data_IF_117227478155
#
_entry.id   IF_117227478155
#
_cell.length_a   1.000
_cell.length_b   1.000
_cell.length_c   1.000
_cell.angle_alpha   90.00
_cell.angle_beta   90.00
_cell.angle_gamma   90.00
#
_symmetry.space_group_name_H-M   'P 1'
#
loop_
_entity.id
_entity.type
_entity.pdbx_description
1 polymer ?
#
# COMPACT_ATOMS: atom_id res chain seq x y z
N UNK A 1 -6.70 12.57 -12.69
CA UNK A 1 -6.22 12.62 -14.21
C UNK A 1 -4.79 12.18 -13.99
N UNK A 2 -4.29 10.72 -14.41
CA UNK A 2 -2.47 10.13 -14.40
C UNK A 2 -2.74 9.10 -13.31
N UNK A 3 -3.34 8.11 -13.24
CA UNK A 3 -3.13 6.60 -12.36
C UNK A 3 -2.12 6.18 -13.02
N UNK A 4 -1.62 6.15 -14.74
CA UNK A 4 -0.92 5.87 -15.41
C UNK A 4 0.12 5.91 -15.35
N UNK A 5 0.89 6.11 -14.36
CA UNK A 5 2.27 6.06 -13.93
C UNK A 5 3.16 5.26 -13.29
N UNK A 6 2.66 3.50 -13.11
CA UNK A 6 2.71 2.55 -12.79
C UNK A 6 2.96 1.62 -14.03
N UNK A 7 2.57 2.45 -15.22
CA UNK A 7 2.49 1.66 -16.63
C UNK A 7 3.79 1.03 -17.19
N UNK A 8 4.96 1.88 -16.78
CA UNK A 8 6.49 1.93 -17.37
C UNK A 8 7.53 0.96 -17.03
N UNK A 9 7.22 0.08 -16.01
CA UNK A 9 8.33 -0.61 -14.96
C UNK A 9 8.11 -1.80 -16.00
N UNK A 10 6.91 -2.37 -16.00
CA UNK A 10 6.77 -3.77 -16.32
C UNK A 10 6.66 -4.63 -17.69
N UNK A 11 6.77 -3.30 -18.86
CA UNK A 11 6.48 -4.39 -19.78
C UNK A 11 7.73 -4.42 -20.82
N UNK A 12 8.35 -5.54 -20.51
CA UNK A 12 8.58 -6.44 -21.87
C UNK A 12 9.15 -7.68 -21.61
N UNK A 13 8.27 -8.60 -21.82
CA UNK A 13 8.25 -9.57 -23.00
C UNK A 13 7.56 -10.78 -22.90
N UNK A 14 6.74 -11.35 -23.96
CA UNK A 14 6.37 -12.33 -23.91
C UNK A 14 7.22 -13.53 -24.11
N UNK A 15 7.05 -14.19 -23.69
CA UNK A 15 7.88 -15.51 -23.74
C UNK A 15 6.62 -17.05 -23.25
N UNK A 16 7.24 -17.73 -23.87
CA UNK A 16 6.39 -19.21 -23.84
C UNK A 16 5.91 -19.89 -22.52
N UNK A 17 4.88 -20.42 -21.98
CA UNK A 17 5.12 -20.32 -20.44
C UNK A 17 4.95 -22.07 -20.73
N UNK A 18 5.74 -22.74 -19.53
CA UNK A 18 5.89 -24.15 -18.84
C UNK A 18 4.74 -23.79 -18.09
N UNK A 19 4.07 -24.90 -17.88
CA UNK A 19 2.80 -25.54 -17.23
C UNK A 19 3.46 -25.96 -15.69
N UNK A 20 3.04 -25.15 -14.81
CA UNK A 20 3.27 -25.99 -13.33
C UNK A 20 2.28 -26.85 -12.36
N UNK A 21 2.76 -27.63 -11.94
CA UNK A 21 2.57 -28.96 -11.13
C UNK A 21 1.46 -28.51 -10.09
N UNK A 22 0.97 -27.55 -9.37
CA UNK A 22 0.71 -27.06 -8.62
C UNK A 22 -1.29 -27.56 -8.77
N UNK A 23 -1.42 -28.71 -8.11
CA UNK A 23 -3.41 -28.98 -7.87
C UNK A 23 -4.15 -27.65 -7.28
N UNK A 24 -5.33 -27.39 -7.88
CA UNK A 24 -6.14 -26.50 -7.13
C UNK A 24 -7.15 -26.86 -6.49
N UNK A 25 -6.90 -27.96 -5.56
CA UNK A 25 -8.20 -28.54 -4.35
C UNK A 25 -7.52 -29.27 -3.31
N UNK A 26 -6.45 -29.21 -3.15
CA UNK A 26 -5.91 -30.35 -2.01
C UNK A 26 -4.81 -29.37 -1.11
N UNK A 27 -4.55 -28.18 -0.51
CA UNK A 27 -4.10 -27.35 0.22
C UNK A 27 -4.86 -26.24 0.81
N UNK A 28 -5.69 -26.51 1.12
CA UNK A 28 -6.54 -25.32 2.17
C UNK A 28 -5.72 -25.75 3.46
N UNK A 29 -4.59 -25.10 3.68
CA UNK A 29 -4.57 -25.68 5.36
C UNK A 29 -4.69 -24.33 5.99
N UNK A 30 -4.52 -24.14 7.12
CA UNK A 30 -4.50 -23.60 8.36
C UNK A 30 -4.42 -22.18 7.58
N UNK A 31 -5.06 -20.78 8.51
CA UNK A 31 -5.17 -19.29 8.58
C UNK A 31 -3.44 -19.12 7.79
N UNK A 32 -3.40 -18.45 6.74
CA UNK A 32 -2.75 -18.59 5.91
C UNK A 32 -2.26 -16.99 6.40
N UNK A 33 -0.93 -16.53 6.77
CA UNK A 33 -0.10 -15.55 7.72
C UNK A 33 0.86 -15.52 6.50
N UNK A 34 0.77 -13.89 6.17
CA UNK A 34 1.90 -13.46 5.52
C UNK A 34 2.61 -12.42 5.98
N UNK A 35 3.74 -12.41 6.51
CA UNK A 35 4.78 -11.76 7.35
C UNK A 35 5.21 -10.34 6.75
N UNK A 36 5.71 -9.49 7.65
CA UNK A 36 5.74 -8.11 7.12
C UNK A 36 7.32 -8.22 7.29
N UNK A 37 7.86 -6.43 6.07
CA UNK A 37 9.26 -6.90 6.53
C UNK A 37 9.69 -6.17 8.04
N UNK A 38 10.43 -6.25 8.93
CA UNK A 38 10.39 -5.18 10.03
C UNK A 38 11.91 -4.42 9.54
N UNK A 39 11.32 -3.16 9.86
CA UNK A 39 12.19 -2.50 9.54
C UNK A 39 12.67 -1.59 11.06
N UNK A 40 14.20 -0.55 11.27
CA UNK A 40 14.85 -0.74 12.79
C UNK A 40 14.35 0.75 13.02
N UNK A 41 14.47 1.27 13.34
CA UNK A 41 14.25 2.65 14.52
C UNK A 41 15.79 3.24 14.15
N UNK A 42 16.09 4.46 14.10
CA UNK A 42 16.96 5.30 13.51
C UNK A 42 17.95 4.70 12.44
N UNK A 43 17.61 3.66 11.68
CA UNK A 43 18.08 3.24 11.18
C UNK A 43 17.97 4.22 9.37
N UNK A 44 19.17 3.93 8.68
CA UNK A 44 18.87 5.05 6.87
C UNK A 44 18.93 3.30 5.94
N UNK A 45 17.24 3.50 5.30
CA UNK A 45 17.47 2.68 3.98
C UNK A 45 18.04 3.28 2.87
N UNK A 46 19.18 3.10 2.32
CA UNK A 46 19.43 3.15 0.76
C UNK A 46 17.98 2.69 0.13
N UNK A 47 17.44 3.38 -1.26
CA UNK A 47 17.01 2.57 -2.02
C UNK A 47 15.41 2.20 -2.02
N UNK A 48 14.39 2.64 -1.53
CA UNK A 48 13.32 3.19 -1.15
C UNK A 48 12.48 3.65 -2.30
N UNK A 49 11.20 2.59 -2.82
CA UNK A 49 10.50 3.41 -3.85
C UNK A 49 9.12 3.60 -3.15
N UNK A 50 8.39 4.85 -3.20
CA UNK A 50 6.99 5.19 -3.04
C UNK A 50 6.65 4.98 -4.44
N UNK A 51 5.64 3.33 -4.23
CA UNK A 51 4.73 2.80 -4.75
C UNK A 51 3.05 3.25 -4.67
N UNK A 52 2.66 3.76 -3.40
CA UNK A 52 1.48 4.59 -3.46
C UNK A 52 1.81 5.96 -2.07
N UNK A 53 1.04 7.02 -2.75
CA UNK A 53 1.13 8.09 -1.81
C UNK A 53 -0.94 8.72 -1.80
N UNK A 54 -1.29 8.31 -0.32
CA UNK A 54 -2.87 9.03 -1.00
C UNK A 54 -2.66 10.70 0.08
N UNK A 55 -2.04 10.70 0.94
CA UNK A 55 -1.00 12.07 1.88
C UNK A 55 -0.37 11.60 2.52
N UNK A 56 0.34 12.96 3.20
CA UNK A 56 1.74 13.02 3.98
C UNK A 56 1.87 12.03 5.24
N UNK A 57 0.32 11.22 5.52
CA UNK A 57 0.35 10.03 6.67
C UNK A 57 0.12 8.89 6.55
N UNK A 58 -0.11 8.63 5.05
CA UNK A 58 -0.43 7.86 4.46
C UNK A 58 0.69 7.39 2.82
N UNK A 59 1.49 7.05 3.25
CA UNK A 59 2.51 6.68 2.18
C UNK A 59 2.69 5.33 2.30
N UNK A 60 3.02 4.73 1.38
CA UNK A 60 3.70 3.35 0.84
C UNK A 60 5.10 3.52 0.00
N UNK A 61 5.93 2.46 0.93
CA UNK A 61 6.91 2.64 -0.13
C UNK A 61 7.75 0.56 -0.37
N UNK A 62 8.32 0.60 -1.21
CA UNK A 62 9.06 -0.41 -0.89
C UNK A 62 11.01 -0.34 -0.99
N UNK A 63 11.44 -1.13 -0.11
CA UNK A 63 12.72 -1.27 0.45
C UNK A 63 13.20 -2.14 -1.32
N UNK A 64 14.38 -2.20 -2.29
CA UNK A 64 14.55 -2.49 -3.24
C UNK A 64 15.80 -3.45 -2.67
N UNK A 65 15.78 -4.17 -1.70
CA UNK A 65 16.69 -5.32 -1.41
C UNK A 65 16.71 -6.58 -2.17
N UNK A 66 15.41 -7.22 -2.24
CA UNK A 66 14.79 -8.38 -2.84
C UNK A 66 14.04 -8.03 -4.56
N UNK A 67 14.35 -7.35 -5.16
CA UNK A 67 13.86 -6.90 -6.48
C UNK A 67 13.47 -7.76 -6.90
N UNK A 68 14.68 -9.02 -7.74
CA UNK A 68 14.65 -10.08 -8.15
C UNK A 68 13.28 -10.99 -7.66
N UNK A 69 13.06 -11.70 -6.72
CA UNK A 69 12.38 -12.07 -5.62
C UNK A 69 11.23 -11.64 -6.20
N UNK A 70 10.97 -10.87 -5.51
CA UNK A 70 9.56 -9.90 -5.49
C UNK A 70 8.99 -10.05 -7.35
N UNK A 71 9.49 -10.12 -8.19
CA UNK A 71 9.66 -9.95 -9.49
C UNK A 71 9.13 -11.45 -9.86
N UNK A 72 9.91 -12.60 -9.67
CA UNK A 72 9.59 -13.65 -9.66
C UNK A 72 8.63 -14.10 -9.30
N UNK A 73 8.23 -13.94 -8.02
CA UNK A 73 6.67 -14.34 -7.26
C UNK A 73 5.89 -13.24 -7.55
N UNK A 74 6.08 -12.53 -7.95
CA UNK A 74 4.73 -11.66 -9.23
C UNK A 74 4.06 -12.58 -10.29
N UNK A 75 5.63 -13.15 -10.95
CA UNK A 75 5.44 -13.71 -12.11
C UNK A 75 4.82 -15.40 -12.16
N UNK A 76 4.80 -15.86 -11.58
CA UNK A 76 4.51 -16.95 -10.55
C UNK A 76 3.15 -17.07 -10.33
N UNK A 77 2.54 -15.74 -9.31
CA UNK A 77 1.06 -15.52 -9.48
C UNK A 77 0.21 -15.79 -10.65
N UNK A 78 0.82 -14.69 -11.53
CA UNK A 78 0.15 -14.34 -12.25
C UNK A 78 -0.09 -15.41 -13.43
N UNK A 79 1.07 -16.23 -13.78
CA UNK A 79 1.29 -17.61 -14.38
C UNK A 79 -0.01 -18.44 -13.90
N UNK A 80 0.03 -18.75 -12.53
CA UNK A 80 -0.72 -19.81 -12.05
C UNK A 80 -2.21 -19.42 -12.09
N UNK A 81 -2.51 -18.32 -11.61
CA UNK A 81 -3.91 -17.63 -11.67
C UNK A 81 -4.68 -18.10 -12.94
N UNK A 82 -3.75 -17.55 -13.91
CA UNK A 82 -4.33 -17.14 -15.44
C UNK A 82 -4.44 -18.97 -16.35
N UNK A 83 -3.78 -19.81 -15.68
CA UNK A 83 -3.43 -20.52 -16.43
C UNK A 83 -4.67 -21.55 -15.78
N UNK A 84 -5.66 -20.80 -14.49
CA UNK A 84 -6.65 -21.86 -13.70
C UNK A 84 -7.81 -20.89 -13.29
N UNK A 85 -8.24 -20.22 -14.57
CA UNK A 85 -9.23 -19.02 -14.54
C UNK A 85 -10.60 -19.72 -14.23
N UNK A 86 -11.01 -21.17 -14.52
CA UNK A 86 -12.09 -21.80 -14.75
C UNK A 86 -12.76 -22.56 -13.26
N UNK A 87 -10.94 -22.84 -12.79
CA UNK A 87 -11.19 -23.44 -11.11
C UNK A 87 -11.73 -22.44 -10.29
N UNK A 88 -11.92 -21.58 -10.88
CA UNK A 88 -12.48 -20.64 -9.68
C UNK A 88 -14.04 -19.86 -9.83
N UNK A 89 -14.46 -20.56 -10.79
CA UNK A 89 -15.85 -20.07 -11.15
C UNK A 89 -16.60 -20.15 -9.89
N UNK A 90 -16.23 -20.97 -9.21
CA UNK A 90 -17.53 -21.54 -8.08
C UNK A 90 -16.85 -21.14 -6.66
N UNK A 91 -16.05 -20.14 -6.66
CA UNK A 91 -15.99 -19.81 -5.08
C UNK A 91 -17.14 -19.00 -4.78
N UNK A 92 -17.27 -19.65 -3.57
CA UNK A 92 -18.78 -18.50 -2.91
C UNK A 92 -18.05 -17.75 -1.98
N UNK A 93 -19.33 -16.91 -1.93
CA UNK A 93 -19.20 -15.75 -0.80
C UNK A 93 -18.71 -16.10 0.75
N UNK A 94 -19.01 -17.43 1.08
CA UNK A 94 -18.85 -17.82 2.38
C UNK A 94 -16.87 -18.16 2.91
N UNK A 95 -16.15 -17.62 1.60
CA UNK A 95 -14.27 -18.18 2.00
C UNK A 95 -13.56 -17.12 2.29
N UNK A 96 -13.95 -15.65 2.50
CA UNK A 96 -13.46 -14.78 2.85
C UNK A 96 -13.95 -13.55 4.11
N UNK A 97 -13.42 -13.75 4.77
CA UNK A 97 -13.66 -12.64 6.18
C UNK A 97 -12.57 -11.53 6.21
N UNK A 98 -12.71 -10.54 6.78
CA UNK A 98 -12.41 -9.09 7.06
C UNK A 98 -10.66 -9.63 7.55
N UNK A 99 -9.78 -9.50 7.11
CA UNK A 99 -8.51 -9.04 7.53
C UNK A 99 -7.83 -10.92 6.76
N UNK A 100 -8.78 -11.25 5.58
CA UNK A 100 -8.19 -12.87 5.37
C UNK A 100 -7.17 -12.26 4.56
N UNK A 101 -6.00 -12.54 3.86
CA UNK A 101 -5.05 -12.80 2.88
C UNK A 101 -5.69 -13.53 1.37
N UNK A 102 -5.71 -12.60 0.23
CA UNK A 102 -6.22 -13.10 -0.75
C UNK A 102 -5.47 -13.25 -2.09
N UNK A 103 -5.68 -13.58 -3.16
CA UNK A 103 -5.48 -13.48 -4.63
C UNK A 103 -5.99 -12.23 -5.00
N UNK A 104 -5.80 -10.98 -5.61
CA UNK A 104 -7.30 -10.61 -6.36
C UNK A 104 -6.20 -10.06 -7.44
N UNK A 105 -7.83 -10.06 -8.36
CA UNK A 105 -7.58 -9.63 -10.11
C UNK A 105 -7.68 -8.10 -10.14
N UNK A 106 -6.61 -7.51 -10.60
CA UNK A 106 -6.90 -5.93 -10.80
C UNK A 106 -7.70 -5.69 -12.02
N UNK A 107 -8.60 -4.99 -12.35
CA UNK A 107 -8.93 -4.88 -13.92
C UNK A 107 -7.84 -3.65 -14.35
N UNK A 108 -7.29 -2.98 -14.04
CA UNK A 108 -6.58 -1.71 -14.50
C UNK A 108 -5.01 -2.24 -15.12
N UNK A 109 -5.06 -3.41 -14.26
CA UNK A 109 -3.95 -4.02 -14.78
C UNK A 109 -3.39 -5.16 -14.99
N UNK A 110 -4.87 -6.34 -15.63
CA UNK A 110 -4.86 -7.13 -15.95
C UNK A 110 -4.35 -8.87 -15.32
N UNK A 111 -4.11 -8.05 -14.25
CA UNK A 111 -2.83 -9.09 -13.29
C UNK A 111 -3.26 -9.35 -11.96
N UNK A 112 -3.31 -10.48 -11.27
CA UNK A 112 -3.87 -10.82 -9.84
C UNK A 112 -2.24 -10.58 -8.84
N UNK A 113 -2.65 -9.83 -7.54
CA UNK A 113 -1.53 -9.41 -6.88
C UNK A 113 -2.17 -10.05 -5.19
N UNK A 114 -0.81 -10.05 -4.42
CA UNK A 114 -1.44 -10.67 -2.98
C UNK A 114 -2.32 -9.37 -2.49
N UNK A 115 -3.35 -9.71 -1.53
CA UNK A 115 -3.72 -8.66 -1.06
C UNK A 115 -4.27 -9.30 0.41
N UNK A 116 -5.26 -8.28 0.90
CA UNK A 116 -5.72 -8.37 2.45
C UNK A 116 -6.50 -7.94 2.21
N UNK A 117 -8.21 -8.28 2.72
CA UNK A 117 -9.35 -8.24 3.16
C UNK A 117 -9.54 -7.02 3.15
N UNK A 118 -10.34 -5.53 3.12
CA UNK A 118 -10.26 -4.82 4.50
C UNK A 118 -11.90 -4.27 4.78
N UNK A 119 -12.63 -4.36 3.80
CA UNK A 119 -13.92 -4.16 4.25
C UNK A 119 -14.80 -5.33 3.05
N UNK A 120 -16.19 -5.69 3.60
CA UNK A 120 -17.05 -6.77 2.14
C UNK A 120 -18.38 -5.95 2.11
N UNK A 121 -18.88 -5.71 1.00
CA UNK A 121 -19.93 -5.06 0.66
C UNK A 121 -20.59 -6.70 0.34
N UNK A 122 -21.59 -6.97 1.25
CA UNK A 122 -22.56 -8.23 0.52
C UNK A 122 -23.56 -8.40 -0.04
N UNK A 123 -24.01 -7.09 -0.38
CA UNK A 123 -24.81 -6.51 -1.17
C UNK A 123 -24.65 -6.79 -2.61
N UNK A 124 -23.29 -6.08 -2.72
CA UNK A 124 -23.00 -5.98 -4.15
C UNK A 124 -21.53 -6.98 -4.70
N UNK A 125 -21.53 -7.91 -3.59
CA UNK A 125 -20.77 -8.85 -3.73
C UNK A 125 -19.37 -8.15 -4.06
N UNK A 126 -18.81 -6.89 -3.59
CA UNK A 126 -17.56 -6.42 -3.71
C UNK A 126 -16.89 -6.47 -2.18
N UNK A 127 -15.27 -6.65 -2.35
CA UNK A 127 -14.94 -6.41 -1.41
C UNK A 127 -13.90 -5.27 -1.43
N UNK A 128 -13.17 -4.55 -0.36
CA UNK A 128 -12.43 -3.48 -0.36
C UNK A 128 -11.23 -4.67 -0.12
N UNK A 129 -10.14 -4.52 -0.94
CA UNK A 129 -8.89 -4.71 -0.79
C UNK A 129 -7.48 -4.00 -0.67
N UNK A 130 -6.74 -4.14 0.20
CA UNK A 130 -5.32 -3.34 -0.07
C UNK A 130 -4.14 -4.53 -0.72
N UNK A 131 -3.76 -4.28 -2.13
CA UNK A 131 -2.47 -4.91 -2.52
C UNK A 131 -1.57 -4.82 -1.07
N UNK A 132 -1.18 -6.01 -0.66
CA UNK A 132 -0.22 -5.93 0.68
C UNK A 132 0.91 -5.24 0.16
N UNK A 133 1.79 -6.02 -1.42
CA UNK A 133 2.93 -5.50 -1.47
C UNK A 133 3.29 -4.22 -2.59
N UNK A 134 2.29 -3.07 -2.30
CA UNK A 134 2.23 -2.01 -3.31
C UNK A 134 1.42 -1.06 -2.50
N UNK A 135 0.43 -1.06 -1.43
CA UNK A 135 -0.07 -0.35 -0.63
C UNK A 135 -1.62 0.41 -1.08
N UNK A 136 -1.94 0.51 -2.42
CA UNK A 136 -2.97 1.03 -2.67
C UNK A 136 -4.65 0.29 -2.75
N UNK A 137 -5.29 0.63 -2.19
CA UNK A 137 -6.71 -0.59 -2.35
C UNK A 137 -7.88 -0.52 -3.42
N UNK A 138 -8.84 -1.36 -3.60
CA UNK A 138 -9.23 -1.45 -4.72
C UNK A 138 -10.80 -1.99 -4.27
N UNK A 139 -11.60 -2.01 -4.74
CA UNK A 139 -13.25 -2.30 -4.62
C UNK A 139 -13.35 -2.90 -6.28
N UNK A 140 -12.92 -4.74 -5.16
CA UNK A 140 -13.11 -5.61 -6.12
C UNK A 140 -14.99 -7.09 -6.13
N UNK A 141 -15.03 -7.15 -7.28
CA UNK A 141 -16.09 -8.10 -7.30
C UNK A 141 -15.61 -9.86 -6.92
N UNK A 142 -15.96 -9.99 -6.06
CA UNK A 142 -15.71 -11.63 -5.75
C UNK A 142 -15.15 -12.47 -6.60
N UNK A 143 -15.76 -12.62 -7.97
CA UNK A 143 -15.28 -13.24 -9.14
C UNK A 143 -13.72 -12.71 -9.24
N UNK A 144 -12.95 -11.68 -8.55
CA UNK A 144 -12.01 -11.32 -8.64
C UNK A 144 -10.92 -11.60 -7.72
N UNK A 145 -11.44 -12.54 -6.53
CA UNK A 145 -10.82 -12.99 -5.42
C UNK A 145 -10.64 -14.17 -5.51
N UNK A 146 -9.25 -15.04 -5.43
CA UNK A 146 -8.62 -16.35 -5.19
C UNK A 146 -7.59 -16.40 -4.03
N UNK A 147 -8.32 -17.68 -2.98
CA UNK A 147 -7.23 -18.21 -2.15
C UNK A 147 -5.93 -18.06 -2.21
N UNK A 148 -4.98 -17.37 -1.12
CA UNK A 148 -3.44 -17.06 -1.32
C UNK A 148 -3.12 -18.64 -1.27
N UNK A 149 -2.16 -19.18 -1.95
CA UNK A 149 -1.58 -20.21 -1.79
C UNK A 149 -0.03 -20.28 -0.76
N UNK A 150 0.05 -21.17 -0.26
CA UNK A 150 1.31 -21.23 0.88
C UNK A 150 2.52 -20.77 0.42
N UNK A 151 2.80 -21.38 -1.08
CA UNK A 151 3.79 -21.16 -1.93
C UNK A 151 4.24 -19.68 -2.18
N UNK A 152 3.40 -18.99 -2.05
CA UNK A 152 2.87 -17.87 -2.56
C UNK A 152 3.06 -16.65 -1.39
N UNK A 153 3.28 -17.04 0.42
CA UNK A 153 3.68 -16.78 1.07
C UNK A 153 5.13 -16.94 1.74
N UNK A 154 6.08 -17.39 1.42
CA UNK A 154 7.73 -17.34 1.60
C UNK A 154 7.79 -16.18 1.44
N UNK A 155 7.41 -15.32 0.34
CA UNK A 155 8.35 -14.25 0.41
C UNK A 155 7.66 -12.89 1.35
N UNK A 156 7.84 -11.83 2.03
CA UNK A 156 7.33 -11.01 3.23
C UNK A 156 6.36 -10.07 2.47
N UNK A 157 5.47 -9.25 2.93
CA UNK A 157 4.86 -8.52 2.53
C UNK A 157 5.52 -7.04 2.01
N UNK A 158 5.87 -6.61 1.05
CA UNK A 158 7.34 -5.71 -0.09
C UNK A 158 6.49 -4.30 0.67
N UNK A 159 5.25 -4.16 0.87
CA UNK A 159 4.97 -2.43 1.09
C UNK A 159 5.36 -2.71 2.19
N UNK A 160 5.60 -1.12 2.73
CA UNK A 160 5.66 -0.78 3.76
C UNK A 160 5.14 0.89 4.25
N UNK A 161 4.03 0.18 4.65
CA UNK A 161 3.26 1.95 5.38
C UNK A 161 4.04 2.55 6.31
N UNK A 162 4.46 4.03 5.88
CA UNK A 162 4.70 5.08 6.37
C UNK A 162 4.17 6.50 6.61
N UNK A 163 4.35 7.34 7.42
CA UNK A 163 4.19 8.22 7.53
C UNK A 163 5.29 9.66 7.87
N UNK A 164 5.12 11.03 7.13
CA UNK A 164 6.17 11.48 6.96
C UNK A 164 6.16 12.02 8.30
N UNK A 165 7.05 12.37 8.68
CA UNK A 165 7.40 12.93 10.46
C UNK A 165 7.47 14.30 10.17
N UNK A 166 7.06 14.64 11.34
CA UNK A 166 7.56 16.53 12.04
C UNK A 166 6.53 17.02 10.98
N UNK A 167 5.27 16.87 10.35
CA UNK A 167 4.28 17.67 9.82
C UNK A 167 2.88 17.21 10.22
N UNK A 168 2.76 18.19 10.35
CA UNK A 168 1.00 18.40 10.51
C UNK A 168 -0.19 19.33 9.54
N UNK A 169 -1.49 18.22 8.98
CA UNK A 169 -2.07 19.46 8.51
C UNK A 169 -2.86 20.48 8.65
N UNK A 170 -2.53 21.59 8.19
CA UNK A 170 -3.00 22.83 8.76
C UNK A 170 -4.36 23.09 9.04
N UNK A 171 -4.96 23.70 9.95
CA UNK A 171 -6.15 24.61 9.72
C UNK A 171 -7.00 25.01 8.36
N UNK A 172 -7.89 24.81 7.79
CA UNK A 172 -8.29 25.38 7.30
C UNK A 172 -9.63 25.70 8.09
N UNK A 173 -9.60 27.43 7.53
CA UNK A 173 -10.04 28.60 8.44
C UNK A 173 -11.35 28.34 7.58
N UNK A 174 -12.26 27.82 6.94
CA UNK A 174 -13.22 28.00 6.61
C UNK A 174 -13.94 27.07 7.11
N UNK A 175 -13.68 25.71 7.30
CA UNK A 175 -14.51 24.76 7.72
C UNK A 175 -13.97 24.19 9.51
N UNK A 176 -12.96 25.07 9.66
CA UNK A 176 -12.68 24.92 11.08
C UNK A 176 -12.03 23.38 11.49
N UNK A 177 -12.06 22.75 10.15
CA UNK A 177 -11.03 21.39 9.99
C UNK A 177 -9.71 21.34 9.88
N UNK A 178 -9.30 19.79 10.41
CA UNK A 178 -7.62 19.73 10.62
C UNK A 178 -7.62 18.42 9.89
N UNK A 179 -6.77 18.47 8.80
CA UNK A 179 -6.81 17.08 7.91
C UNK A 179 -6.41 17.33 6.71
N UNK A 180 -5.60 16.33 5.91
CA UNK A 180 -5.12 16.50 4.68
C UNK A 180 -6.12 16.62 3.42
N UNK A 181 -7.08 16.38 3.93
CA UNK A 181 -8.21 16.39 2.68
C UNK A 181 -8.68 17.79 1.99
N UNK A 182 -8.42 18.91 2.96
CA UNK A 182 -8.78 20.32 3.19
C UNK A 182 -7.74 20.79 1.93
N UNK A 183 -7.86 22.01 1.50
CA UNK A 183 -7.75 22.38 -0.06
C UNK A 183 -6.13 22.84 -0.20
N UNK A 184 -5.38 22.96 1.23
CA UNK A 184 -4.35 23.05 1.42
C UNK A 184 -3.85 21.40 1.94
N UNK A 185 -4.02 20.86 2.43
CA UNK A 185 -3.80 19.45 2.51
C UNK A 185 -4.06 18.51 1.21
N UNK A 186 -4.74 19.00 0.06
CA UNK A 186 -4.35 18.58 -0.83
C UNK A 186 -3.65 19.01 -1.96
N UNK A 187 -3.24 20.07 -1.56
CA UNK A 187 -2.17 20.92 -2.65
C UNK A 187 -0.61 20.14 -1.64
N UNK A 188 -0.62 19.87 -0.66
CA UNK A 188 0.63 19.47 -0.07
C UNK A 188 0.85 18.05 -0.94
N UNK A 189 -0.39 17.43 -1.18
CA UNK A 189 -0.28 15.69 -1.28
C UNK A 189 0.21 15.76 -2.58
N UNK A 190 -0.29 17.54 -3.81
CA UNK A 190 0.07 17.32 -4.77
C UNK A 190 2.06 17.16 -5.21
N UNK A 191 2.05 18.26 -4.05
CA UNK A 191 3.61 19.27 -3.61
C UNK A 191 4.15 17.41 -3.31
N UNK A 192 3.79 16.71 -2.93
CA UNK A 192 4.90 15.34 -2.22
C UNK A 192 4.63 14.58 -3.14
N UNK A 193 3.60 14.12 -4.37
CA UNK A 193 3.50 13.02 -5.31
C UNK A 193 4.50 13.62 -6.60
N UNK A 194 4.55 15.19 -6.97
CA UNK A 194 6.00 15.14 -7.69
C UNK A 194 6.53 15.77 -7.61
N UNK A 195 7.21 15.74 -6.00
CA UNK A 195 8.89 15.37 -5.31
C UNK A 195 9.15 14.12 -5.11
N UNK A 196 7.93 13.31 -5.02
CA UNK A 196 8.79 12.03 -4.19
C UNK A 196 8.25 10.59 -5.78
N UNK A 197 7.55 10.69 -6.20
CA UNK A 197 7.24 10.02 -7.58
C UNK A 197 7.56 10.62 -8.84
N UNK A 198 8.67 10.29 -9.42
CA UNK A 198 9.58 10.60 -10.99
C UNK A 198 9.19 9.63 -12.27
N UNK A 199 8.14 9.92 -13.10
CA UNK A 199 7.73 9.15 -13.88
C UNK A 199 8.72 8.33 -15.20
N UNK A 200 10.02 8.90 -15.31
CA UNK A 200 11.44 8.94 -15.92
C UNK A 200 12.30 8.38 -15.68
N UNK A 201 12.55 8.32 -14.07
CA UNK A 201 13.87 7.98 -13.19
C UNK A 201 13.57 6.69 -12.20
N UNK A 202 14.29 6.07 -11.52
CA UNK A 202 13.96 5.25 -10.22
C UNK A 202 15.12 6.54 -9.37
N UNK A 203 14.12 7.50 -8.27
CA UNK A 203 14.95 8.11 -7.52
C UNK A 203 15.05 7.12 -6.48
N UNK A 204 15.53 6.39 -6.09
CA UNK A 204 16.13 5.59 -4.69
C UNK A 204 16.14 6.60 -3.96
N UNK A 205 15.11 6.42 -3.11
CA UNK A 205 14.84 7.71 -1.97
C UNK A 205 15.87 6.91 -1.02
N UNK A 206 16.12 8.24 -0.69
CA UNK A 206 16.75 7.87 1.43
C UNK A 206 15.72 8.00 2.79
N UNK A 207 14.96 6.90 2.96
CA UNK A 207 14.37 6.85 3.90
C UNK A 207 15.06 6.44 5.32
N UNK A 208 14.67 7.19 6.46
CA UNK A 208 14.98 7.20 7.65
C UNK A 208 14.18 6.84 8.64
N UNK A 209 14.26 5.91 9.47
CA UNK A 209 13.28 5.39 9.74
C UNK A 209 12.95 6.19 11.60
N UNK A 210 12.06 7.45 11.72
CA UNK A 210 12.29 7.80 13.27
C UNK A 210 11.52 7.33 14.41
N UNK A 211 10.51 6.40 14.26
CA UNK A 211 9.63 5.68 15.43
C UNK A 211 9.00 5.01 14.29
N UNK A 212 8.79 3.61 15.71
CA UNK A 212 7.69 2.44 15.03
C UNK A 212 6.38 2.50 15.72
N UNK A 213 4.80 2.10 15.15
CA UNK A 213 4.24 1.65 15.55
C UNK A 213 3.62 0.60 15.52
N UNK A 214 3.83 -0.98 16.78
CA UNK A 214 3.02 -1.64 16.30
C UNK A 214 2.18 -2.01 16.77
N UNK A 215 1.05 -1.40 16.75
CA UNK A 215 -0.80 -1.29 17.35
C UNK A 215 -1.39 -1.87 16.29
N UNK A 216 -0.85 -1.92 15.14
CA UNK A 216 -1.84 -2.76 13.72
C UNK A 216 -1.07 -4.23 13.27
N UNK A 217 -1.88 -4.47 13.05
CA UNK A 217 -1.85 -6.02 11.69
C UNK A 217 -0.50 -5.37 10.85
N UNK A 218 -0.32 -4.45 10.36
CA UNK A 218 0.60 -3.44 9.33
C UNK A 218 1.52 -2.44 10.35
N UNK A 219 2.55 -2.78 10.84
CA UNK A 219 2.93 -1.81 11.39
C UNK A 219 3.94 -0.46 10.41
N UNK A 220 3.15 0.65 11.35
CA UNK A 220 3.18 2.04 10.68
C UNK A 220 4.94 2.54 10.93
N UNK A 221 5.08 3.08 10.57
CA UNK A 221 6.75 3.80 10.42
C UNK A 221 6.46 5.42 9.94
N UNK A 222 7.03 5.82 11.12
CA UNK A 222 7.62 7.60 10.47
C UNK A 222 8.99 7.41 10.20
N UNK A 223 8.59 8.43 9.02
CA UNK A 223 9.82 8.43 8.01
C UNK A 223 10.21 10.02 8.40
N UNK A 224 12.01 9.80 8.09
CA UNK A 224 12.51 11.45 7.40
C UNK A 224 12.61 11.12 6.07
N UNK A 225 12.04 12.00 4.75
CA UNK A 225 12.77 12.08 3.71
C UNK A 225 13.47 13.06 3.09
N UNK A 226 14.72 13.03 2.52
CA UNK A 226 15.31 14.14 2.20
C UNK A 226 15.59 14.08 0.39
N UNK A 227 15.28 15.40 0.18
CA UNK A 227 15.56 15.29 -1.65
C UNK A 227 16.25 16.33 -1.63
N UNK A 228 17.72 16.15 -2.32
CA UNK A 228 18.93 17.16 -3.00
C UNK A 228 19.33 17.72 -1.59
N UNK A 229 19.83 16.94 -0.07
CA UNK A 229 20.14 17.38 0.88
C UNK A 229 19.36 18.10 2.15
N UNK A 230 17.73 18.45 1.35
CA UNK A 230 16.89 19.26 2.37
C UNK A 230 15.60 18.39 2.74
N UNK A 231 15.30 18.38 3.88
CA UNK A 231 14.75 17.77 4.42
C UNK A 231 13.03 18.28 3.99
N UNK A 232 12.20 17.07 3.84
CA UNK A 232 10.68 17.43 3.27
C UNK A 232 9.71 17.60 4.07
N UNK A 233 10.00 17.66 5.43
CA UNK A 233 9.14 18.26 6.09
C UNK A 233 9.16 20.01 6.07
N UNK A 234 10.55 20.25 6.62
CA UNK A 234 11.01 21.55 6.18
C UNK A 234 10.17 22.23 4.77
N UNK A 235 10.73 21.53 3.62
CA UNK A 235 10.39 21.99 2.10
C UNK A 235 8.76 22.52 2.25
N UNK A 236 8.08 21.05 2.75
CA UNK A 236 6.60 21.63 2.72
C UNK A 236 5.82 22.50 3.73
N UNK A 237 6.34 22.91 4.87
CA UNK A 237 6.55 23.71 6.13
C UNK A 237 6.44 25.31 5.58
N UNK A 238 7.79 25.32 4.69
CA UNK A 238 8.21 26.86 4.11
C UNK A 238 7.57 26.86 2.86
N UNK A 239 6.43 26.33 2.44
CA UNK A 239 5.52 26.32 1.22
C UNK A 239 4.48 26.97 1.76
N UNK A 240 4.05 27.22 3.34
CA UNK A 240 3.46 26.71 3.84
C UNK A 240 2.03 26.03 3.88
N UNK A 241 2.33 24.51 3.21
CA UNK A 241 1.30 23.21 3.30
C UNK A 241 1.20 22.32 4.04
N UNK A 242 2.37 22.89 5.26
CA UNK A 242 2.15 21.97 6.67
C UNK A 242 2.52 23.12 7.52
N UNK A 243 2.51 22.88 8.80
CA UNK A 243 2.92 22.59 9.85
C UNK A 243 3.60 21.99 10.54
N UNK A 244 5.22 22.37 10.99
CA UNK A 244 6.13 21.88 12.24
C UNK A 244 5.63 20.93 13.28
N UNK A 245 5.81 19.65 13.60
CA UNK A 245 5.63 19.49 15.15
C UNK A 245 7.14 18.74 15.60
N UNK A 246 7.36 19.18 16.50
CA UNK A 246 8.48 18.85 18.15
C UNK A 246 8.34 17.30 18.10
N UNK A 247 7.04 16.89 18.26
CA UNK A 247 6.70 15.08 18.66
C UNK A 247 5.57 14.74 18.04
N UNK A 248 6.18 13.79 17.56
CA UNK A 248 5.51 12.81 16.73
C UNK A 248 4.70 11.75 17.98
N UNK A 249 4.93 11.71 19.22
CA UNK A 249 4.18 11.41 19.77
C UNK A 249 3.19 11.53 20.64
N UNK A 250 2.04 13.24 20.25
CA UNK A 250 0.85 13.46 20.34
C UNK A 250 0.14 13.17 19.18
N UNK A 251 0.72 12.63 18.29
CA UNK A 251 0.00 12.25 16.96
C UNK A 251 -0.46 11.02 17.34
N UNK A 252 -2.57 10.78 17.78
CA UNK A 252 -3.18 10.07 17.31
C UNK A 252 -3.21 9.22 15.99
N UNK A 253 -2.43 8.21 16.02
CA UNK A 253 -2.74 7.12 14.30
C UNK A 253 -4.21 7.29 14.51
N UNK A 254 -4.25 7.79 13.15
CA UNK A 254 -5.79 7.09 12.71
C UNK A 254 -5.78 5.80 12.10
N UNK A 255 -6.17 5.01 13.03
CA UNK A 255 -6.18 3.55 12.53
C UNK A 255 -7.16 3.89 10.77
N UNK A 256 -6.91 2.42 9.74
CA UNK A 256 -7.83 2.79 8.57
C UNK A 256 -9.07 2.44 9.18
N UNK A 257 -9.63 3.64 8.66
CA UNK A 257 -11.44 2.90 9.10
C UNK A 257 -12.09 2.95 7.68
N UNK A 258 -12.04 1.67 7.69
CA UNK A 258 -12.67 1.09 6.25
C UNK A 258 -14.06 1.44 6.35
N UNK A 259 -14.45 2.40 6.35
CA UNK A 259 -16.18 2.92 6.67
C UNK A 259 -17.11 1.46 5.74
N UNK A 260 -18.24 2.27 6.22
CA UNK A 260 -18.97 1.40 4.97
C UNK A 260 -19.40 1.31 3.73
N UNK A 261 -18.83 2.68 3.20
CA UNK A 261 -19.05 3.75 1.99
C UNK A 261 -17.56 3.63 1.48
N UNK A 262 -17.29 4.06 0.71
CA UNK A 262 -15.90 4.36 -0.21
C UNK A 262 -15.28 5.74 -0.27
N UNK A 263 -16.25 6.51 0.29
CA UNK A 263 -16.14 8.27 0.53
C UNK A 263 -15.64 8.10 2.34
N UNK A 264 -15.59 6.90 2.84
CA UNK A 264 -15.18 6.97 4.39
C UNK A 264 -13.76 6.32 4.32
N UNK A 265 -13.52 5.81 3.49
CA UNK A 265 -12.05 5.59 3.35
C UNK A 265 -11.37 6.53 3.74
N UNK A 266 -10.28 6.23 4.59
CA UNK A 266 -9.12 6.72 5.28
C UNK A 266 -8.26 5.48 5.15
N UNK A 267 -7.22 5.33 4.19
CA UNK A 267 -6.30 4.16 4.36
C UNK A 267 -4.80 5.35 5.57
N UNK A 268 -4.91 4.98 6.53
CA UNK A 268 -3.83 5.39 7.64
C UNK A 268 -3.71 6.24 7.78
N UNK A 269 -3.98 6.76 8.60
CA UNK A 269 -3.03 8.09 8.44
C UNK A 269 -3.01 9.02 10.47
N UNK A 270 -3.05 10.09 10.47
CA UNK A 270 -2.76 10.34 11.64
C UNK A 270 -3.90 11.84 11.89
N UNK A 271 -4.38 12.29 13.46
CA UNK A 271 -5.31 12.95 13.37
C UNK A 271 -4.38 13.53 14.75
N UNK A 272 -4.75 14.71 14.83
CA UNK A 272 -3.86 15.29 16.48
C UNK A 272 -4.67 14.92 17.28
N UNK A 273 -4.85 14.91 18.33
CA UNK A 273 -5.67 14.26 19.49
C UNK A 273 -6.10 16.00 20.07
N UNK A 274 -7.48 15.71 20.48
CA UNK A 274 -8.01 16.70 20.69
C UNK A 274 -7.28 17.39 22.02
#
# INVERSE_FOLDING_TARGET
MNEQLIDNVFIKKSNEYKQSTLSPLTDMADSVVLKYKKCEEYVRYPNCLITYLDHPSAIFLQIFEDGSAFQQMHQDINRFYMNNLNAYSNISTKYFEIGDFCVAYSSQYFEFFRARILNIDHRNKQYLVIYVDFGNSEWIHIKGIRPLYIEFTKLKIQSIPVTLSHILPKKDLKTDTINWNTDVGKQCTRKLRRLLIKPDSEPFLFVSVTFLSNENWWPLHFVDIKIDGQDLANILHNDGLARLTRNNKDLKIIYPNFGKHPSEQLIFGIQLSK
#
